data_IF_503762386944
#
_entry.id   IF_503762386944
#
_cell.length_a   1.000
_cell.length_b   1.000
_cell.length_c   1.000
_cell.angle_alpha   90.00
_cell.angle_beta   90.00
_cell.angle_gamma   90.00
#
_symmetry.space_group_name_H-M   'P 1'
#
loop_
_entity.id
_entity.type
_entity.pdbx_description
1 polymer ?
#
# COMPACT_ATOMS: atom_id res chain seq x y z
N UNK A 1 -39.19 -13.05 42.87
CA UNK A 1 -38.68 -14.43 42.16
C UNK A 1 -39.46 -15.12 41.23
N UNK A 2 -39.77 -15.25 40.16
CA UNK A 2 -40.18 -16.24 39.28
C UNK A 2 -39.78 -16.40 37.69
N UNK A 3 -38.72 -17.38 37.89
CA UNK A 3 -38.14 -17.72 36.84
C UNK A 3 -39.38 -18.41 34.95
N UNK A 4 -38.89 -17.78 34.52
CA UNK A 4 -39.50 -17.95 32.70
C UNK A 4 -37.75 -18.36 32.43
N UNK A 5 -38.03 -19.59 31.54
CA UNK A 5 -36.81 -19.95 30.65
C UNK A 5 -37.76 -20.10 29.21
N UNK A 6 -37.48 -19.60 28.73
CA UNK A 6 -38.24 -19.88 27.21
C UNK A 6 -36.66 -20.63 26.02
N UNK A 7 -37.31 -21.69 26.31
CA UNK A 7 -36.35 -22.67 24.85
C UNK A 7 -37.10 -22.49 23.74
N UNK A 8 -36.62 -22.44 22.69
CA UNK A 8 -37.13 -22.38 20.90
C UNK A 8 -36.43 -23.16 20.53
N UNK A 9 -36.53 -23.86 20.58
CA UNK A 9 -35.89 -25.49 19.18
C UNK A 9 -36.16 -24.55 18.18
N UNK A 10 -34.86 -24.51 17.22
CA UNK A 10 -34.64 -24.47 15.73
C UNK A 10 -34.59 -25.57 15.07
N UNK A 11 -35.11 -26.09 13.70
CA UNK A 11 -35.36 -27.42 13.49
C UNK A 11 -34.35 -27.26 12.33
N UNK A 12 -33.40 -28.44 11.80
CA UNK A 12 -32.82 -28.69 11.19
C UNK A 12 -33.59 -29.54 9.90
N UNK A 13 -33.79 -28.51 8.86
CA UNK A 13 -34.13 -29.21 7.66
C UNK A 13 -32.90 -29.60 6.96
N UNK A 14 -32.73 -30.77 6.67
CA UNK A 14 -31.89 -31.75 5.48
C UNK A 14 -33.06 -31.44 4.35
N UNK A 15 -32.36 -30.92 3.71
CA UNK A 15 -32.83 -31.24 2.12
C UNK A 15 -31.89 -32.44 1.78
N UNK A 16 -32.10 -33.59 1.11
CA UNK A 16 -31.75 -34.43 0.68
C UNK A 16 -31.61 -34.28 -1.01
N UNK A 17 -31.10 -33.84 -1.94
CA UNK A 17 -31.04 -33.76 -3.16
C UNK A 17 -30.62 -35.47 -3.78
N UNK A 18 -30.98 -35.61 -5.02
CA UNK A 18 -31.13 -36.78 -5.48
C UNK A 18 -29.75 -37.02 -6.32
N UNK A 19 -28.98 -38.16 -5.85
CA UNK A 19 -27.94 -38.50 -7.20
C UNK A 19 -28.72 -39.47 -8.18
N UNK A 20 -27.85 -38.45 -9.48
CA UNK A 20 -28.45 -39.04 -10.82
C UNK A 20 -27.65 -39.44 -11.15
N UNK A 21 -27.16 -41.37 -11.33
CA UNK A 21 -26.08 -41.82 -11.63
C UNK A 21 -26.14 -41.83 -13.08
N UNK A 22 -25.67 -41.89 -14.00
CA UNK A 22 -24.95 -42.75 -15.47
C UNK A 22 -25.75 -42.33 -16.83
N UNK A 23 -24.53 -41.96 -17.44
CA UNK A 23 -24.68 -42.86 -18.87
C UNK A 23 -22.75 -42.53 -19.42
N UNK A 24 -21.99 -43.35 -19.58
CA UNK A 24 -21.26 -43.50 -20.32
C UNK A 24 -20.99 -43.09 -21.92
N UNK A 25 -20.68 -42.30 -22.71
CA UNK A 25 -20.86 -41.88 -23.82
C UNK A 25 -19.64 -41.41 -24.84
N UNK A 26 -18.58 -41.60 -25.10
CA UNK A 26 -17.62 -41.32 -25.75
C UNK A 26 -17.94 -40.69 -27.09
N UNK A 27 -17.99 -39.30 -27.56
CA UNK A 27 -17.49 -38.78 -28.59
C UNK A 27 -16.65 -37.51 -28.38
N UNK A 28 -15.34 -38.08 -29.12
CA UNK A 28 -14.42 -37.23 -29.36
C UNK A 28 -14.94 -35.37 -30.45
N UNK A 29 -15.31 -34.54 -30.14
CA UNK A 29 -15.13 -33.46 -30.58
C UNK A 29 -14.11 -32.77 -29.99
N UNK A 30 -12.57 -32.73 -30.89
CA UNK A 30 -12.43 -31.66 -30.66
C UNK A 30 -12.53 -30.07 -31.34
N UNK A 31 -12.43 -29.09 -30.05
CA UNK A 31 -13.07 -28.24 -30.76
C UNK A 31 -13.59 -27.05 -29.59
N UNK A 32 -12.56 -26.01 -29.20
CA UNK A 32 -12.92 -24.61 -28.39
C UNK A 32 -13.44 -25.20 -26.85
N UNK A 33 -12.50 -25.23 -25.91
CA UNK A 33 -12.44 -24.96 -24.77
C UNK A 33 -10.67 -24.62 -23.97
N UNK A 34 -10.62 -23.07 -24.34
CA UNK A 34 -9.77 -22.52 -23.96
C UNK A 34 -9.72 -21.09 -24.19
N UNK A 35 -10.14 -20.27 -23.63
CA UNK A 35 -10.63 -18.82 -23.30
C UNK A 35 -10.55 -17.75 -22.83
N UNK A 36 -10.66 -18.98 -21.24
CA UNK A 36 -10.95 -18.74 -19.47
C UNK A 36 -10.06 -18.60 -18.24
N UNK A 37 -8.67 -19.28 -18.68
CA UNK A 37 -7.86 -19.18 -17.77
C UNK A 37 -6.29 -18.32 -18.07
N UNK A 38 -6.64 -17.07 -18.99
CA UNK A 38 -5.45 -16.19 -19.16
C UNK A 38 -5.42 -14.98 -18.29
N UNK A 39 -6.80 -14.26 -17.99
CA UNK A 39 -6.96 -13.09 -17.69
C UNK A 39 -6.41 -12.77 -16.03
N UNK A 40 -5.61 -14.10 -15.31
CA UNK A 40 -4.95 -13.87 -14.10
C UNK A 40 -3.70 -13.86 -13.72
N UNK A 41 -2.85 -13.82 -14.96
CA UNK A 41 -0.98 -13.89 -14.80
C UNK A 41 -0.45 -12.74 -15.55
N UNK A 42 -0.88 -11.78 -16.35
CA UNK A 42 -0.46 -10.61 -16.53
C UNK A 42 -0.13 -9.48 -16.43
N UNK A 43 -1.01 -9.29 -14.79
CA UNK A 43 -0.73 -7.81 -14.40
C UNK A 43 0.40 -7.66 -13.10
N UNK A 44 1.59 -8.46 -13.11
CA UNK A 44 2.98 -8.65 -12.39
C UNK A 44 3.87 -8.45 -12.94
N UNK A 45 3.89 -7.90 -14.57
CA UNK A 45 5.68 -7.87 -15.24
C UNK A 45 5.94 -6.62 -15.46
N UNK A 46 5.02 -4.97 -14.96
CA UNK A 46 5.18 -4.09 -14.97
C UNK A 46 5.41 -3.18 -13.87
N UNK A 47 5.01 -3.75 -12.70
CA UNK A 47 5.55 -3.29 -11.05
C UNK A 47 6.54 -2.36 -11.15
N UNK A 48 6.31 -1.14 -10.74
CA UNK A 48 7.71 -0.15 -10.59
C UNK A 48 7.81 0.77 -9.87
N UNK A 49 8.56 0.47 -8.98
CA UNK A 49 8.00 1.49 -7.49
C UNK A 49 8.87 2.86 -7.30
N UNK A 50 10.28 2.56 -8.09
CA UNK A 50 10.60 4.17 -8.69
C UNK A 50 9.61 4.74 -9.70
N UNK A 51 9.27 4.17 -10.96
CA UNK A 51 8.18 5.48 -11.30
C UNK A 51 7.21 5.72 -10.32
N UNK A 52 6.78 4.88 -9.75
CA UNK A 52 5.43 5.05 -8.72
C UNK A 52 6.14 6.62 -7.87
N UNK A 53 6.99 6.52 -7.02
CA UNK A 53 7.64 7.58 -6.40
C UNK A 53 8.63 8.44 -7.31
N UNK A 54 7.92 9.23 -8.65
CA UNK A 54 8.16 9.91 -9.37
C UNK A 54 8.61 11.70 -8.76
N UNK A 55 9.62 11.92 -9.31
CA UNK A 55 10.01 13.43 -8.66
C UNK A 55 8.78 14.18 -8.24
N UNK A 56 9.14 14.97 -7.03
CA UNK A 56 8.50 15.87 -6.78
C UNK A 56 6.44 15.15 -6.93
N UNK A 57 6.88 14.33 -6.63
CA UNK A 57 5.31 13.49 -6.52
C UNK A 57 4.34 13.77 -5.37
N UNK A 58 3.47 14.06 -5.19
CA UNK A 58 2.71 13.85 -3.63
C UNK A 58 2.36 12.62 -3.59
N UNK A 59 2.18 11.71 -2.64
CA UNK A 59 1.65 10.19 -2.31
C UNK A 59 0.49 10.49 -1.19
N UNK A 60 -0.54 10.25 -1.42
CA UNK A 60 -1.54 10.19 -0.26
C UNK A 60 -1.78 8.83 0.07
N UNK A 61 -1.28 8.24 1.63
CA UNK A 61 -1.68 6.83 1.78
C UNK A 61 -2.87 6.81 2.98
N UNK A 62 -3.43 5.68 2.74
CA UNK A 62 -4.64 4.83 3.92
C UNK A 62 -4.16 3.95 4.38
N UNK A 63 -3.62 4.17 5.61
CA UNK A 63 -3.13 2.68 6.44
C UNK A 63 -4.47 1.86 6.60
N UNK A 64 -4.12 0.31 6.39
CA UNK A 64 -5.05 -0.29 7.32
C UNK A 64 -5.94 0.34 8.44
N UNK A 65 -6.83 -0.65 8.80
CA UNK A 65 -7.43 -0.35 10.39
C UNK A 65 -6.68 -0.57 11.47
N UNK A 66 -5.73 -1.51 11.32
CA UNK A 66 -4.30 -1.54 12.11
C UNK A 66 -3.24 -0.32 12.40
N UNK A 67 -3.21 0.09 11.56
CA UNK A 67 -2.16 1.09 11.59
C UNK A 67 -2.64 2.42 12.73
N UNK A 68 -1.71 2.42 13.19
CA UNK A 68 -1.66 3.89 14.21
C UNK A 68 -1.85 5.36 13.55
N UNK A 69 -0.79 5.54 12.54
CA UNK A 69 -1.68 6.67 11.52
C UNK A 69 -2.38 6.23 10.12
N UNK A 70 -3.45 6.32 10.11
CA UNK A 70 -4.23 5.82 9.25
C UNK A 70 -4.33 6.85 7.71
N UNK A 71 -3.83 7.85 8.04
CA UNK A 71 -3.64 8.95 6.89
C UNK A 71 -2.26 9.35 7.03
N UNK A 72 -1.55 9.59 5.95
CA UNK A 72 -0.17 10.21 5.94
C UNK A 72 0.18 10.26 4.44
N UNK A 73 0.88 11.49 4.49
CA UNK A 73 1.17 12.23 2.87
C UNK A 73 2.51 11.86 2.86
N UNK A 74 3.22 11.33 1.71
CA UNK A 74 4.56 11.29 1.32
C UNK A 74 4.57 12.38 0.25
N UNK A 75 5.95 13.47 0.40
CA UNK A 75 6.33 14.27 -0.22
C UNK A 75 7.64 13.69 -0.71
N UNK A 76 8.13 13.42 -2.22
CA UNK A 76 8.47 12.89 -2.42
C UNK A 76 9.48 13.74 -3.36
N UNK A 77 10.88 13.79 -2.79
CA UNK A 77 11.98 15.13 -2.95
C UNK A 77 12.85 14.70 -4.06
N UNK A 78 13.52 13.17 -4.00
CA UNK A 78 14.24 12.89 -4.82
C UNK A 78 14.43 11.41 -5.41
N UNK A 79 14.09 10.73 -6.12
CA UNK A 79 14.20 9.65 -6.91
C UNK A 79 15.02 8.88 -8.35
N UNK A 80 15.74 7.94 -7.64
CA UNK A 80 17.00 7.74 -8.72
C UNK A 80 16.82 6.24 -8.47
N UNK A 81 17.88 5.14 -9.11
CA UNK A 81 17.57 3.94 -9.91
C UNK A 81 18.00 3.29 -8.24
N UNK A 82 18.54 3.94 -7.42
CA UNK A 82 19.23 3.37 -6.23
C UNK A 82 17.96 3.55 -4.99
N UNK A 83 17.34 4.74 -4.64
CA UNK A 83 15.74 4.67 -4.28
C UNK A 83 15.38 6.18 -4.32
N UNK A 84 14.82 6.41 -3.27
CA UNK A 84 13.95 7.52 -2.77
C UNK A 84 14.06 7.89 -1.98
N UNK A 85 14.14 9.17 -1.83
CA UNK A 85 14.21 10.40 -0.45
C UNK A 85 12.41 11.12 -0.71
N UNK A 86 12.20 10.99 0.40
CA UNK A 86 10.61 12.01 1.08
C UNK A 86 10.33 12.37 2.18
N UNK A 87 9.48 13.12 2.60
CA UNK A 87 9.18 13.70 4.00
C UNK A 87 8.00 12.91 3.90
N UNK A 88 7.67 12.06 4.86
CA UNK A 88 6.39 11.64 5.39
C UNK A 88 5.63 12.32 6.31
N UNK A 89 4.24 12.95 5.97
CA UNK A 89 3.73 13.51 7.19
C UNK A 89 2.30 12.92 7.27
N UNK A 90 2.07 13.27 9.12
CA UNK A 90 1.02 12.03 9.45
C UNK A 90 0.66 12.59 10.78
N UNK A 91 -0.14 12.18 11.23
CA UNK A 91 -0.74 12.47 12.81
C UNK A 91 -1.97 13.59 12.18
N UNK A 92 -2.63 14.28 11.05
CA UNK A 92 -3.32 14.99 10.52
C UNK A 92 -4.71 14.93 11.81
N UNK A 93 -4.17 15.63 13.13
CA UNK A 93 -5.57 15.75 13.77
C UNK A 93 -5.90 17.43 13.94
N UNK A 94 -7.32 17.33 13.76
CA UNK A 94 -7.81 18.47 13.39
C UNK A 94 -7.30 19.89 14.79
N UNK A 95 -6.80 20.47 14.32
CA UNK A 95 -6.11 21.77 15.65
C UNK A 95 -4.65 21.87 15.50
N UNK A 96 -4.16 20.10 15.49
CA UNK A 96 -2.61 20.28 15.68
C UNK A 96 -2.16 19.85 14.27
N UNK A 97 -0.68 20.75 14.39
CA UNK A 97 0.50 20.62 13.33
C UNK A 97 0.58 19.47 12.72
N UNK A 98 0.48 18.96 11.88
CA UNK A 98 1.02 17.49 11.74
C UNK A 98 2.65 17.25 11.81
N UNK A 99 2.82 15.91 11.98
CA UNK A 99 4.45 15.55 12.42
C UNK A 99 4.98 15.19 10.80
N UNK A 100 5.93 15.56 10.86
CA UNK A 100 6.33 15.18 9.56
C UNK A 100 8.46 14.63 10.12
N UNK A 101 8.69 13.30 9.02
CA UNK A 101 10.06 12.44 8.88
C UNK A 101 10.34 12.73 7.78
N UNK A 102 11.92 12.91 7.42
CA UNK A 102 12.33 12.40 6.29
C UNK A 102 13.08 11.07 6.40
N UNK A 103 12.47 10.41 4.86
CA UNK A 103 12.68 8.82 5.21
C UNK A 103 13.49 8.50 3.57
N UNK A 104 14.32 7.57 3.83
CA UNK A 104 14.64 7.26 2.95
C UNK A 104 14.53 5.62 2.28
N UNK A 105 13.74 5.90 1.21
CA UNK A 105 13.66 4.11 0.69
C UNK A 105 14.84 3.94 -0.48
N UNK A 106 15.26 2.87 -0.07
CA UNK A 106 16.37 1.83 -0.60
C UNK A 106 15.80 1.24 -1.42
N UNK A 107 15.84 1.08 -3.00
CA UNK A 107 15.33 0.17 -3.80
C UNK A 107 15.72 -1.28 -3.63
N UNK A 108 14.78 -2.25 -3.68
CA UNK A 108 15.49 -3.58 -3.94
C UNK A 108 14.71 -4.29 -4.64
N UNK A 109 15.77 -5.49 -5.43
CA UNK A 109 15.01 -6.50 -6.20
C UNK A 109 14.18 -7.09 -5.63
N UNK A 110 13.14 -7.74 -5.52
CA UNK A 110 12.91 -8.87 -4.43
C UNK A 110 12.81 -10.06 -6.03
N UNK A 111 13.71 -11.02 -5.07
CA UNK A 111 13.39 -12.10 -6.77
C UNK A 111 12.55 -13.22 -6.83
N UNK A 112 11.81 -12.08 -8.05
CA UNK A 112 10.80 -12.63 -8.60
C UNK A 112 10.48 -12.33 -9.84
N UNK A 113 11.69 -12.99 -10.42
CA UNK A 113 12.18 -13.19 -12.05
C UNK A 113 12.46 -11.57 -12.52
N UNK A 114 13.31 -11.00 -13.14
CA UNK A 114 13.53 -10.17 -14.10
C UNK A 114 12.91 -8.81 -13.87
N UNK A 115 12.29 -8.59 -13.06
CA UNK A 115 11.34 -7.98 -12.86
C UNK A 115 11.79 -6.09 -11.81
N UNK A 116 12.00 -5.45 -12.18
CA UNK A 116 11.86 -3.59 -12.00
C UNK A 116 11.90 -3.77 -10.07
N UNK A 117 12.21 -2.99 -9.61
CA UNK A 117 12.25 -2.79 -8.24
C UNK A 117 11.06 -2.87 -7.95
N UNK A 118 10.22 -3.66 -6.93
CA UNK A 118 8.93 -3.46 -6.34
C UNK A 118 8.89 -3.55 -5.06
N UNK A 119 9.87 -3.30 -4.44
CA UNK A 119 9.98 -3.46 -2.83
C UNK A 119 11.45 -2.08 -2.96
N UNK A 120 10.83 -1.45 -1.40
CA UNK A 120 12.39 -0.42 -0.71
C UNK A 120 12.43 -0.93 1.05
N UNK A 121 13.44 -0.87 1.49
CA UNK A 121 13.72 -0.90 2.87
C UNK A 121 13.43 1.01 2.86
N UNK A 122 12.74 1.24 3.69
CA UNK A 122 12.46 2.37 4.33
C UNK A 122 13.08 2.67 5.31
N UNK A 123 13.61 3.66 5.71
CA UNK A 123 14.54 4.26 6.81
C UNK A 123 14.67 5.38 7.04
N UNK A 124 15.02 6.43 7.92
CA UNK A 124 15.54 7.57 8.74
C UNK A 124 16.28 8.08 7.90
N UNK A 125 15.98 8.94 7.01
CA UNK A 125 17.00 9.87 6.28
C UNK A 125 17.91 10.34 7.36
N UNK A 126 19.23 10.24 7.04
CA UNK A 126 20.02 10.51 7.76
C UNK A 126 20.63 12.13 7.89
N UNK A 127 20.59 12.38 6.27
CA UNK A 127 21.47 13.62 6.17
C UNK A 127 20.87 15.01 6.37
N UNK A 128 19.99 14.66 7.01
CA UNK A 128 19.28 16.03 7.75
C UNK A 128 19.61 16.12 9.67
N UNK A 129 20.74 15.42 10.02
CA UNK A 129 20.55 15.10 11.35
C UNK A 129 20.69 15.68 12.35
N UNK A 130 20.31 17.13 12.60
CA UNK A 130 20.36 17.25 13.97
C UNK A 130 19.65 16.73 14.76
N UNK A 131 18.32 15.85 14.60
CA UNK A 131 17.56 15.30 15.10
C UNK A 131 17.56 13.73 15.91
N UNK A 132 18.67 13.30 15.16
CA UNK A 132 19.65 11.77 15.28
C UNK A 132 19.73 11.58 16.67
N UNK A 133 20.46 12.82 17.05
CA UNK A 133 20.70 12.66 18.65
C UNK A 133 19.66 12.43 19.79
N UNK A 134 18.67 13.29 19.82
CA UNK A 134 17.27 13.09 20.81
C UNK A 134 16.61 11.88 20.43
N UNK A 135 16.48 11.01 19.19
CA UNK A 135 15.88 9.87 18.72
C UNK A 135 16.70 8.41 18.95
N UNK A 136 17.65 8.76 18.59
CA UNK A 136 18.92 7.51 18.84
C UNK A 136 19.09 7.22 20.14
N UNK A 137 19.15 8.33 21.15
CA UNK A 137 19.03 7.87 22.96
C UNK A 137 17.46 7.39 23.14
N UNK A 138 16.61 7.49 22.59
CA UNK A 138 15.62 7.12 23.27
C UNK A 138 15.10 5.79 22.76
N UNK A 139 16.18 5.37 21.28
CA UNK A 139 15.66 3.88 20.91
C UNK A 139 17.00 3.19 21.11
N UNK A 140 17.59 2.87 21.93
CA UNK A 140 18.90 2.38 21.87
C UNK A 140 18.72 0.36 21.96
N UNK A 141 18.71 0.29 20.70
CA UNK A 141 18.43 -0.79 20.92
C UNK A 141 17.22 -1.63 19.73
N UNK A 142 16.21 -0.96 20.28
CA UNK A 142 15.15 -1.23 19.18
C UNK A 142 14.81 -0.69 17.76
N UNK A 143 14.34 -1.01 17.05
CA UNK A 143 14.48 -0.71 15.46
C UNK A 143 13.17 0.70 15.59
N UNK A 144 13.85 1.36 14.90
CA UNK A 144 12.38 2.71 14.21
C UNK A 144 11.51 1.78 14.32
N UNK A 145 10.27 2.89 14.39
CA UNK A 145 8.69 2.58 14.04
C UNK A 145 8.97 2.83 12.55
N UNK A 146 9.90 3.80 11.91
CA UNK A 146 9.60 3.52 10.35
C UNK A 146 10.43 2.73 9.53
N UNK A 147 11.51 2.00 10.28
CA UNK A 147 12.10 1.09 9.60
C UNK A 147 11.44 -0.15 9.34
N UNK A 148 11.29 -0.24 7.61
CA UNK A 148 10.08 -1.01 7.25
C UNK A 148 10.47 -1.75 5.53
N UNK A 149 10.10 -2.73 5.62
CA UNK A 149 9.98 -3.10 3.74
C UNK A 149 8.36 -2.98 3.50
N UNK A 150 8.86 -1.74 2.47
CA UNK A 150 7.34 -1.25 1.59
C UNK A 150 7.34 -2.16 -0.03
N UNK A 151 6.72 -2.77 -0.22
CA UNK A 151 6.49 -3.53 -1.58
C UNK A 151 5.13 -3.18 -1.79
N UNK A 152 5.58 -2.56 -3.49
CA UNK A 152 3.98 -2.87 -4.03
C UNK A 152 3.40 -3.95 -4.67
N UNK A 153 2.55 -4.28 -3.86
CA UNK A 153 1.42 -5.76 -3.81
C UNK A 153 0.67 -5.79 -5.07
N UNK A 154 -0.32 -4.57 -5.62
CA UNK A 154 -0.79 -4.16 -7.03
C UNK A 154 -0.62 -2.98 -7.42
N UNK A 155 -0.32 -2.34 -8.76
CA UNK A 155 -0.57 -1.42 -9.21
C UNK A 155 -1.82 -1.44 -10.50
N UNK A 156 -2.66 0.06 -9.99
CA UNK A 156 -3.26 0.30 -11.50
C UNK A 156 -2.86 0.43 -13.06
N UNK A 157 -3.06 0.51 -13.45
CA UNK A 157 -2.69 0.16 -15.06
C UNK A 157 -1.61 1.64 -15.54
N UNK A 158 -2.69 2.69 -15.05
CA UNK A 158 -1.75 3.76 -15.07
C UNK A 158 -0.63 4.60 -14.38
N UNK A 159 -0.60 3.49 -13.67
CA UNK A 159 0.80 3.67 -12.40
C UNK A 159 0.28 5.02 -11.42
N UNK A 160 -1.06 5.25 -11.15
CA UNK A 160 -1.69 6.23 -10.38
C UNK A 160 -1.89 6.07 -8.74
N UNK A 161 -2.59 4.62 -8.71
CA UNK A 161 -2.56 4.02 -7.76
C UNK A 161 -2.20 3.28 -6.93
N UNK A 162 -1.64 2.54 -6.40
CA UNK A 162 -1.46 1.24 -5.41
C UNK A 162 -2.03 0.61 -4.05
N UNK A 163 -2.15 -0.72 -3.75
CA UNK A 163 -1.76 -1.20 -2.78
C UNK A 163 -0.08 -1.63 -2.14
N UNK A 164 0.22 -1.32 -0.92
CA UNK A 164 1.89 -1.64 -0.78
C UNK A 164 1.35 -2.80 0.53
N UNK A 165 2.20 -3.52 0.49
CA UNK A 165 2.84 -4.48 1.36
C UNK A 165 3.85 -3.70 2.41
N UNK A 166 3.30 -3.60 3.96
CA UNK A 166 4.26 -3.40 5.09
C UNK A 166 4.36 -4.41 5.87
N UNK A 167 5.97 -4.49 6.48
CA UNK A 167 6.81 -5.03 7.24
C UNK A 167 7.91 -4.60 7.50
N UNK A 168 7.71 -4.71 9.22
CA UNK A 168 8.65 -4.13 10.09
C UNK A 168 10.36 -4.72 9.98
N UNK A 169 11.48 -3.68 9.80
CA UNK A 169 12.37 -4.02 8.87
C UNK A 169 12.90 -5.11 10.11
N UNK A 170 12.96 -6.49 10.47
CA UNK A 170 13.25 -7.23 11.56
C UNK A 170 14.88 -7.22 11.71
N UNK A 171 15.99 -6.67 12.78
CA UNK A 171 17.28 -6.35 12.79
C UNK A 171 17.85 -7.56 13.67
N UNK A 172 16.96 -8.50 14.34
CA UNK A 172 17.44 -9.78 15.02
C UNK A 172 17.71 -10.52 13.78
N UNK A 173 18.79 -11.43 14.47
CA UNK A 173 19.18 -12.55 14.13
C UNK A 173 18.06 -14.22 14.76
N UNK A 174 16.95 -13.86 15.22
CA UNK A 174 16.11 -14.96 15.95
C UNK A 174 14.75 -14.73 14.94
N UNK A 175 14.79 -16.19 14.38
CA UNK A 175 13.27 -16.24 13.52
C UNK A 175 12.00 -16.07 14.13
N UNK A 176 11.79 -14.72 14.72
CA UNK A 176 10.55 -14.46 15.11
C UNK A 176 9.46 -14.28 14.38
N UNK A 177 8.54 -15.00 15.21
CA UNK A 177 6.65 -15.22 14.68
C UNK A 177 6.19 -14.06 13.04
N UNK A 178 5.92 -14.79 12.53
CA UNK A 178 5.61 -14.26 11.32
C UNK A 178 5.09 -12.92 11.33
N UNK A 179 5.30 -11.95 11.93
CA UNK A 179 4.64 -10.47 11.60
C UNK A 179 3.79 -10.47 10.42
N UNK A 180 2.18 -10.18 10.81
CA UNK A 180 1.48 -10.21 9.65
C UNK A 180 1.67 -9.27 8.56
N UNK A 181 1.50 -9.11 7.21
CA UNK A 181 2.10 -8.06 6.56
C UNK A 181 0.83 -6.71 6.83
N UNK A 182 0.92 -6.19 6.85
CA UNK A 182 -0.19 -5.44 7.21
C UNK A 182 -0.37 -4.03 6.05
N UNK A 183 -1.44 -3.74 5.45
CA UNK A 183 -2.09 -3.15 3.54
C UNK A 183 -1.86 -1.48 3.63
N UNK A 184 -1.73 -0.59 3.07
CA UNK A 184 -1.74 0.63 2.65
C UNK A 184 -2.21 0.89 1.54
N UNK A 185 -3.18 1.70 1.23
CA UNK A 185 -3.46 2.22 -0.14
C UNK A 185 -2.75 3.34 -0.51
N UNK A 186 -2.31 3.40 -1.83
CA UNK A 186 -1.68 4.98 -2.19
C UNK A 186 -2.00 5.17 -3.28
N UNK A 187 -2.19 6.55 -3.53
CA UNK A 187 -2.24 7.27 -4.73
C UNK A 187 -1.55 8.56 -5.04
N UNK A 188 -1.12 8.40 -6.10
CA UNK A 188 -0.71 10.23 -6.58
C UNK A 188 -1.47 11.44 -6.63
N UNK A 189 -1.04 12.40 -5.95
CA UNK A 189 -2.02 13.79 -6.39
C UNK A 189 -1.95 14.18 -7.48
N UNK A 190 -1.33 14.09 -8.54
CA UNK A 190 -2.08 13.82 -9.89
C UNK A 190 -3.57 13.37 -10.14
N UNK A 191 -4.30 12.35 -9.15
CA UNK A 191 -5.26 11.85 -9.19
C UNK A 191 -5.85 13.25 -7.94
N UNK A 192 -6.18 14.13 -9.01
CA UNK A 192 -7.33 15.30 -7.73
C UNK A 192 -8.29 15.30 -7.46
N UNK A 193 -9.19 14.47 -8.03
CA UNK A 193 -10.38 13.60 -7.80
C UNK A 193 -10.50 12.41 -6.96
N UNK A 194 -11.27 12.80 -5.78
CA UNK A 194 -11.15 11.83 -4.62
C UNK A 194 -12.45 10.38 -5.10
N UNK A 195 -13.36 10.99 -6.28
CA UNK A 195 -13.87 9.72 -6.95
C UNK A 195 -13.02 8.81 -7.57
N UNK A 196 -12.42 9.31 -8.56
CA UNK A 196 -11.28 8.49 -9.15
C UNK A 196 -10.29 7.53 -8.53
N UNK A 197 -9.72 8.25 -7.01
CA UNK A 197 -9.06 7.71 -6.22
C UNK A 197 -9.72 6.67 -5.67
N UNK A 198 -11.05 6.58 -5.26
CA UNK A 198 -12.19 5.12 -4.47
C UNK A 198 -12.06 4.14 -5.80
N UNK A 199 -12.27 4.42 -6.90
CA UNK A 199 -12.90 3.77 -8.45
C UNK A 199 -11.36 3.16 -8.06
N UNK A 200 -10.02 3.52 -8.39
CA UNK A 200 -8.70 2.78 -8.65
C UNK A 200 -8.68 1.96 -6.98
N UNK A 201 -8.93 2.14 -5.71
CA UNK A 201 -8.81 1.42 -4.84
C UNK A 201 -10.02 0.01 -4.89
N UNK A 202 -11.21 0.58 -5.19
CA UNK A 202 -12.07 -0.50 -5.45
C UNK A 202 -11.53 -1.93 -6.74
N UNK A 203 -10.97 -1.79 -7.45
CA UNK A 203 -10.44 -2.12 -8.58
C UNK A 203 -9.39 -2.67 -8.06
N UNK A 204 -8.56 -2.15 -7.48
CA UNK A 204 -7.38 -3.02 -6.75
C UNK A 204 -7.88 -4.02 -5.53
N UNK A 205 -8.69 -3.87 -5.15
CA UNK A 205 -8.78 -4.26 -4.24
C UNK A 205 -9.85 -5.33 -4.55
N UNK A 206 -10.44 -5.65 -5.95
CA UNK A 206 -11.30 -6.56 -6.36
C UNK A 206 -10.04 -7.78 -6.67
N UNK A 207 -8.96 -7.22 -6.94
CA UNK A 207 -7.92 -8.16 -8.16
C UNK A 207 -6.84 -8.76 -6.83
N UNK A 208 -6.98 -7.88 -5.46
CA UNK A 208 -5.68 -8.72 -3.98
C UNK A 208 -6.50 -10.07 -3.53
N UNK A 209 -7.78 -10.15 -3.89
CA UNK A 209 -8.01 -11.46 -3.29
C UNK A 209 -7.88 -11.70 -1.89
N UNK A 210 -7.41 -10.58 -0.97
CA UNK A 210 -6.94 -10.41 0.86
C UNK A 210 -7.97 -9.36 0.86
N UNK A 211 -8.49 -9.94 2.15
CA UNK A 211 -8.96 -8.46 3.11
C UNK A 211 -8.12 -7.34 3.41
N UNK A 212 -8.26 -6.67 1.84
CA UNK A 212 -7.72 -5.32 2.37
C UNK A 212 -8.59 -4.35 2.80
N UNK A 213 -8.89 -4.28 4.09
CA UNK A 213 -10.01 -3.24 4.76
C UNK A 213 -9.31 -2.08 5.01
N UNK A 214 -9.64 -1.09 4.57
CA UNK A 214 -9.73 0.30 4.07
C UNK A 214 -10.95 1.58 4.82
N UNK A 215 -11.06 1.61 5.52
CA UNK A 215 -12.41 2.29 5.63
C UNK A 215 -12.57 3.71 5.16
N UNK A 216 -13.78 3.41 3.90
CA UNK A 216 -14.18 4.62 3.25
C UNK A 216 -14.23 6.36 3.35
N UNK A 217 -14.55 6.10 4.82
CA UNK A 217 -14.43 7.59 5.80
C UNK A 217 -13.03 7.86 5.58
N UNK A 218 -12.06 7.10 5.47
CA UNK A 218 -10.80 7.78 5.63
C UNK A 218 -10.16 8.26 4.33
N UNK A 219 -10.79 7.77 3.44
CA UNK A 219 -10.89 8.88 2.11
C UNK A 219 -11.14 10.25 1.80
N UNK A 220 -12.27 10.55 2.56
CA UNK A 220 -13.07 11.98 2.55
C UNK A 220 -12.04 12.52 3.73
N UNK A 221 -11.80 12.37 4.67
CA UNK A 221 -10.74 12.82 6.00
C UNK A 221 -9.57 13.38 5.66
N UNK A 222 -8.99 12.09 5.09
CA UNK A 222 -7.25 12.43 4.79
C UNK A 222 -7.40 13.37 3.61
N UNK A 223 -7.97 12.82 2.06
CA UNK A 223 -7.93 14.12 1.45
C UNK A 223 -8.07 15.61 1.88
N UNK A 224 -9.62 16.08 2.87
CA UNK A 224 -9.61 17.16 3.43
C UNK A 224 -8.39 17.80 4.51
N UNK A 225 -7.84 16.65 4.52
CA UNK A 225 -6.17 17.15 5.85
C UNK A 225 -5.64 17.39 4.82
N UNK A 226 -4.93 16.67 3.48
CA UNK A 226 -4.28 17.24 2.84
C UNK A 226 -4.30 18.31 2.01
N UNK A 227 -5.65 18.70 1.80
CA UNK A 227 -5.94 20.40 0.85
C UNK A 227 -5.89 21.36 1.94
N UNK A 228 -6.38 21.07 3.38
CA UNK A 228 -6.19 22.40 3.88
C UNK A 228 -4.85 22.25 4.53
N UNK A 229 -4.24 21.66 4.92
CA UNK A 229 -2.88 21.87 5.61
C UNK A 229 -2.33 22.33 4.10
N UNK A 230 -0.77 23.21 4.45
CA UNK A 230 -0.20 23.37 3.21
C UNK A 230 0.46 22.27 3.23
N UNK A 231 0.56 21.31 3.23
CA UNK A 231 1.65 19.84 2.73
C UNK A 231 1.40 19.48 1.62
N UNK A 232 0.08 19.05 1.16
CA UNK A 232 -0.13 18.82 -0.04
C UNK A 232 -0.06 19.95 -1.60
N UNK A 233 -0.49 21.27 -1.16
CA UNK A 233 -0.07 22.48 -2.34
C UNK A 233 1.39 23.07 -2.21
N UNK A 234 2.27 22.56 -1.63
CA UNK A 234 3.25 23.54 -1.82
C UNK A 234 4.38 22.92 -2.56
N UNK A 235 4.24 21.48 -3.46
CA UNK A 235 4.72 20.45 -4.56
C UNK A 235 4.81 21.33 -5.75
N UNK A 236 3.40 22.01 -6.05
CA UNK A 236 3.46 22.60 -7.29
C UNK A 236 3.96 24.35 -7.91
N UNK A 237 5.04 24.82 -7.01
CA UNK A 237 5.98 25.92 -7.21
C UNK A 237 7.42 26.31 -7.30
N UNK A 238 7.89 25.19 -7.52
CA UNK A 238 9.20 25.35 -7.81
C UNK A 238 9.53 25.01 -8.98
N UNK A 239 10.28 26.19 -9.80
CA UNK A 239 10.47 25.96 -11.25
C UNK A 239 11.22 24.55 -11.58
N UNK A 240 11.01 24.24 -12.68
CA UNK A 240 11.45 22.87 -12.54
C UNK A 240 13.09 23.19 -12.90
N UNK A 241 13.59 21.66 -12.68
CA UNK A 241 15.53 21.78 -12.01
C UNK A 241 15.86 21.86 -13.41
N UNK A 242 16.25 22.77 -13.87
CA UNK A 242 17.19 23.41 -14.73
C UNK A 242 17.88 22.17 -15.44
N UNK A 243 18.06 21.95 -16.46
CA UNK A 243 18.74 20.39 -16.81
C UNK A 243 20.19 21.34 -17.19
N UNK A 244 20.89 20.33 -15.68
CA UNK A 244 22.05 20.09 -16.07
C UNK A 244 23.06 19.57 -16.83
N UNK A 245 24.00 20.84 -17.41
CA UNK A 245 24.16 20.86 -18.77
C UNK A 245 25.37 19.82 -18.87
N UNK A 246 25.44 18.97 -19.11
CA UNK A 246 26.38 17.57 -18.70
C UNK A 246 27.35 17.91 -20.03
N UNK A 247 28.30 18.68 -19.84
CA UNK A 247 29.54 18.76 -20.42
C UNK A 247 30.19 17.44 -21.23
N UNK A 248 30.04 16.97 -22.04
CA UNK A 248 30.69 15.67 -22.53
C UNK A 248 32.78 16.24 -22.36
#
# INVERSE_FOLDING_TARGET
MQTMAVRIIALMMMVLAPRVAKSEGDEVQAGVLSEQTEGKQQQNEDVDIAKFYANDEVIIILGSTKSDDPCMVDVVTNTNNTGTSFTRHYNFKQNSRSKQISLYGKFKEVALRDVKPNAMDVTVDQLGATTRRSYSLQFRGNNLPWDRVEAIAYESRDGQCAIFSIKPLHTSSRPSETVADTYDFRWRKSIRDLKKAQECFQTLKSQAQREVEIPETLFTSCWKACQTGNTCTRVSSGPPPEPHNVQA
#
